data_IF_841778650983
#
_entry.id   IF_841778650983
#
_cell.length_a   1.000
_cell.length_b   1.000
_cell.length_c   1.000
_cell.angle_alpha   90.00
_cell.angle_beta   90.00
_cell.angle_gamma   90.00
#
_symmetry.space_group_name_H-M   'P 1'
#
loop_
_entity.id
_entity.type
_entity.pdbx_description
1 polymer ?
#
# COMPACT_ATOMS: atom_id res chain seq x y z
N UNK A 1 -0.44 8.30 -31.99
CA UNK A 1 -1.65 8.16 -32.16
C UNK A 1 -1.69 7.42 -32.79
N UNK A 2 -1.85 5.77 -32.63
CA UNK A 2 -2.49 5.12 -34.10
C UNK A 2 -3.57 4.97 -34.74
N UNK A 3 -3.50 5.83 -35.51
CA UNK A 3 -5.11 5.75 -37.06
C UNK A 3 -5.25 4.76 -37.15
N UNK A 4 -5.23 3.38 -36.80
CA UNK A 4 -6.03 2.34 -37.63
C UNK A 4 -6.33 0.96 -36.39
N UNK A 5 -7.53 0.93 -37.26
CA UNK A 5 -7.89 -0.72 -36.71
C UNK A 5 -7.03 -1.39 -35.77
N UNK A 6 -7.02 -1.67 -34.70
CA UNK A 6 -6.25 -2.73 -34.06
C UNK A 6 -6.48 -3.90 -34.56
N UNK A 7 -4.97 -4.78 -34.90
CA UNK A 7 -4.96 -6.19 -35.05
C UNK A 7 -5.95 -6.63 -34.64
N UNK A 8 -6.25 -6.33 -33.03
CA UNK A 8 -7.36 -7.51 -32.26
C UNK A 8 -8.59 -7.09 -32.97
N UNK A 9 -8.92 -5.96 -33.64
CA UNK A 9 -10.74 -5.88 -34.44
C UNK A 9 -10.78 -6.85 -34.95
N UNK A 10 -9.44 -6.59 -36.03
CA UNK A 10 -9.45 -7.50 -37.27
C UNK A 10 -9.82 -9.23 -36.85
N UNK A 11 -9.62 -9.65 -35.90
CA UNK A 11 -9.65 -10.96 -35.38
C UNK A 11 -11.01 -10.84 -34.75
N UNK A 12 -11.60 -9.96 -34.10
CA UNK A 12 -13.23 -10.28 -33.32
C UNK A 12 -14.19 -10.17 -34.76
N UNK A 13 -14.21 -10.14 -36.03
CA UNK A 13 -14.89 -9.86 -36.74
C UNK A 13 -14.60 -11.29 -37.68
N UNK A 14 -14.03 -12.72 -37.28
CA UNK A 14 -14.19 -13.75 -37.24
C UNK A 14 -14.69 -14.80 -36.37
N UNK A 15 -14.79 -14.18 -34.96
CA UNK A 15 -15.49 -14.88 -34.20
C UNK A 15 -17.42 -14.98 -34.19
N UNK A 16 -17.36 -15.89 -33.39
CA UNK A 16 -18.67 -16.12 -33.38
C UNK A 16 -19.17 -15.12 -32.07
N UNK A 17 -19.71 -14.11 -32.51
CA UNK A 17 -19.77 -13.35 -31.46
C UNK A 17 -21.15 -13.24 -30.58
N UNK A 18 -21.84 -14.04 -30.39
CA UNK A 18 -23.30 -14.98 -29.83
C UNK A 18 -22.35 -15.51 -28.77
N UNK A 19 -21.72 -16.33 -29.26
CA UNK A 19 -20.59 -17.03 -28.19
C UNK A 19 -19.62 -16.10 -26.95
N UNK A 20 -19.37 -15.26 -28.07
CA UNK A 20 -18.25 -14.60 -27.48
C UNK A 20 -19.02 -13.78 -26.18
N UNK A 21 -20.27 -12.87 -26.61
CA UNK A 21 -20.78 -12.32 -25.47
C UNK A 21 -21.75 -13.50 -24.31
N UNK A 22 -21.83 -14.59 -24.75
CA UNK A 22 -22.52 -15.35 -23.92
C UNK A 22 -21.39 -15.64 -22.73
N UNK A 23 -20.43 -16.22 -23.15
CA UNK A 23 -18.78 -16.00 -22.60
C UNK A 23 -18.74 -15.00 -21.55
N UNK A 24 -18.83 -13.42 -22.10
CA UNK A 24 -18.51 -12.22 -21.72
C UNK A 24 -19.82 -12.19 -20.48
N UNK A 25 -20.65 -12.57 -20.43
CA UNK A 25 -22.10 -12.23 -19.87
C UNK A 25 -22.15 -13.23 -18.78
N UNK A 26 -21.81 -14.52 -19.25
CA UNK A 26 -21.16 -15.43 -18.24
C UNK A 26 -20.50 -15.40 -17.02
N UNK A 27 -19.19 -14.51 -17.56
CA UNK A 27 -17.87 -13.84 -16.87
C UNK A 27 -18.36 -12.59 -16.47
N UNK A 28 -18.83 -11.87 -16.63
CA UNK A 28 -18.83 -10.46 -16.44
C UNK A 28 -17.30 -9.52 -17.22
N UNK A 29 -17.18 -9.64 -18.21
CA UNK A 29 -16.15 -9.10 -18.96
C UNK A 29 -14.98 -9.51 -18.10
N UNK A 30 -13.62 -8.59 -18.06
CA UNK A 30 -12.44 -8.57 -17.45
C UNK A 30 -12.56 -8.78 -15.76
N UNK A 31 -13.41 -9.57 -15.35
CA UNK A 31 -13.63 -10.36 -14.29
C UNK A 31 -11.52 -10.37 -13.87
N UNK A 32 -11.24 -10.00 -12.61
CA UNK A 32 -9.42 -9.94 -12.17
C UNK A 32 -10.11 -11.46 -11.20
N UNK A 33 -10.84 -12.21 -10.87
CA UNK A 33 -11.58 -13.41 -10.32
C UNK A 33 -11.79 -14.14 -11.54
N UNK A 34 -11.14 -15.26 -11.31
CA UNK A 34 -10.82 -16.46 -12.32
C UNK A 34 -11.69 -17.28 -11.47
N UNK A 35 -11.87 -17.75 -10.11
CA UNK A 35 -12.41 -18.70 -9.24
C UNK A 35 -12.77 -18.36 -8.19
N UNK A 36 -13.99 -18.69 -7.68
CA UNK A 36 -14.91 -18.70 -6.48
C UNK A 36 -15.18 -20.12 -5.78
N UNK A 37 -14.48 -21.01 -5.10
CA UNK A 37 -15.12 -22.31 -4.42
C UNK A 37 -14.97 -22.39 -2.89
N UNK A 38 -15.51 -22.84 -2.69
CA UNK A 38 -16.01 -23.55 -1.17
C UNK A 38 -14.95 -25.31 -1.21
N UNK A 39 -14.02 -25.66 -0.01
CA UNK A 39 -12.69 -26.26 -0.53
C UNK A 39 -12.53 -26.82 1.09
N UNK A 40 -12.39 -28.34 1.24
CA UNK A 40 -11.79 -28.97 2.47
C UNK A 40 -9.78 -28.95 2.14
N UNK A 41 -9.03 -28.79 3.18
CA UNK A 41 -7.73 -29.56 3.50
C UNK A 41 -7.89 -30.45 3.30
N UNK A 42 -6.85 -31.06 2.28
CA UNK A 42 -6.79 -32.68 2.26
C UNK A 42 -5.22 -33.16 2.72
N UNK A 43 -4.93 -32.54 3.34
CA UNK A 43 -3.01 -32.71 3.84
C UNK A 43 -3.57 -33.73 5.40
N UNK A 44 -2.51 -34.02 6.15
CA UNK A 44 -3.15 -34.72 7.11
C UNK A 44 -3.51 -33.96 8.48
N UNK A 45 -2.03 -33.09 8.70
CA UNK A 45 -2.18 -31.97 9.64
C UNK A 45 -2.81 -31.17 9.66
N UNK A 46 -2.86 -30.48 7.96
CA UNK A 46 -3.84 -29.65 7.86
C UNK A 46 -5.66 -29.49 8.51
N UNK A 47 -5.83 -30.75 7.97
CA UNK A 47 -7.49 -31.20 8.13
C UNK A 47 -7.68 -31.95 9.41
N UNK A 48 -6.41 -31.87 10.23
CA UNK A 48 -6.63 -32.16 11.73
C UNK A 48 -6.45 -30.43 12.43
N UNK A 49 -5.87 -29.50 11.84
CA UNK A 49 -5.44 -28.00 12.67
C UNK A 49 -6.71 -27.33 12.33
N UNK A 50 -7.24 -27.45 10.87
CA UNK A 50 -8.26 -26.95 10.60
C UNK A 50 -9.73 -27.92 9.39
N UNK A 51 -10.38 -28.41 10.11
CA UNK A 51 -11.19 -29.63 9.93
C UNK A 51 -12.24 -28.75 8.71
N UNK A 52 -12.59 -27.58 9.10
CA UNK A 52 -13.89 -26.84 8.34
C UNK A 52 -14.02 -26.43 7.28
N UNK A 53 -14.89 -26.51 6.32
CA UNK A 53 -14.69 -25.82 5.36
C UNK A 53 -13.91 -24.42 5.20
N UNK A 54 -13.00 -24.28 3.81
CA UNK A 54 -12.59 -22.70 3.25
C UNK A 54 -12.75 -22.26 2.15
N UNK A 55 -13.21 -21.02 1.93
CA UNK A 55 -13.41 -20.63 0.55
C UNK A 55 -11.97 -20.32 0.07
N UNK A 56 -11.41 -20.51 -1.14
CA UNK A 56 -10.38 -20.26 -2.03
C UNK A 56 -11.10 -19.24 -2.99
N UNK A 57 -10.49 -18.38 -2.99
CA UNK A 57 -10.52 -17.46 -4.28
C UNK A 57 -9.35 -17.70 -5.08
N UNK A 58 -9.63 -17.50 -6.34
CA UNK A 58 -8.44 -16.78 -7.31
C UNK A 58 -8.52 -16.01 -7.99
N UNK A 59 -7.90 -14.91 -8.19
CA UNK A 59 -7.67 -13.40 -8.42
C UNK A 59 -6.62 -13.38 -9.36
N UNK A 60 -6.45 -13.03 -10.38
CA UNK A 60 -5.37 -12.31 -11.71
C UNK A 60 -5.57 -10.88 -11.40
N UNK A 61 -4.24 -10.87 -11.08
CA UNK A 61 -3.69 -9.33 -10.90
C UNK A 61 -3.20 -9.21 -12.58
N UNK A 62 -4.28 -8.26 -13.12
CA UNK A 62 -3.33 -7.64 -14.88
C UNK A 62 -2.31 -6.53 -14.60
N UNK A 63 -1.59 -6.32 -13.92
CA UNK A 63 -0.58 -5.36 -13.40
C UNK A 63 0.59 -6.32 -13.49
N UNK A 64 0.39 -7.37 -12.36
CA UNK A 64 1.34 -8.00 -11.80
C UNK A 64 1.88 -9.03 -12.87
N UNK A 65 0.85 -9.29 -13.58
CA UNK A 65 0.50 -10.50 -14.47
C UNK A 65 0.58 -11.91 -13.44
N UNK A 66 0.06 -11.92 -12.89
CA UNK A 66 0.57 -12.97 -11.66
C UNK A 66 -0.73 -13.71 -11.15
N UNK A 67 -1.26 -15.20 -11.02
CA UNK A 67 -2.56 -15.38 -10.60
C UNK A 67 -2.50 -15.58 -9.06
N UNK A 68 -3.26 -15.13 -7.87
CA UNK A 68 -3.02 -14.79 -6.74
C UNK A 68 -4.05 -16.06 -5.86
N UNK A 69 -3.87 -17.18 -4.98
CA UNK A 69 -5.04 -17.53 -4.78
C UNK A 69 -5.13 -17.32 -3.15
N UNK A 70 -6.45 -16.53 -2.71
CA UNK A 70 -6.63 -16.50 -1.27
C UNK A 70 -7.70 -17.55 -0.49
N UNK A 71 -7.31 -17.81 0.54
CA UNK A 71 -8.13 -18.43 1.39
C UNK A 71 -8.78 -18.12 2.47
N UNK A 72 -9.77 -17.72 2.50
CA UNK A 72 -10.48 -17.47 3.24
C UNK A 72 -11.76 -18.37 4.47
N UNK A 73 -12.25 -17.74 5.61
CA UNK A 73 -13.18 -18.27 6.42
C UNK A 73 -14.47 -17.97 6.08
N UNK A 74 -14.31 -16.68 5.63
CA UNK A 74 -15.34 -15.48 5.27
C UNK A 74 -16.53 -15.91 4.00
N UNK A 75 -17.50 -16.34 4.19
CA UNK A 75 -18.34 -16.70 2.97
C UNK A 75 -19.48 -15.52 2.37
N UNK A 76 -19.69 -14.58 3.64
CA UNK A 76 -20.21 -13.70 3.20
C UNK A 76 -20.34 -12.42 2.14
N UNK A 77 -18.96 -12.13 1.75
CA UNK A 77 -18.60 -11.29 0.85
C UNK A 77 -18.42 -11.65 -0.23
N UNK A 78 -18.36 -10.56 -1.16
CA UNK A 78 -18.09 -11.20 -2.56
C UNK A 78 -16.53 -11.56 -2.89
N UNK A 79 -16.25 -12.44 -3.68
CA UNK A 79 -14.99 -12.73 -3.90
C UNK A 79 -13.84 -11.74 -4.20
N UNK A 80 -14.79 -10.49 -4.85
CA UNK A 80 -13.60 -9.42 -5.38
C UNK A 80 -13.20 -8.51 -4.38
N UNK A 81 -14.39 -8.26 -3.07
CA UNK A 81 -14.23 -7.62 -1.95
C UNK A 81 -13.16 -8.30 -0.90
N UNK A 82 -12.97 -10.13 -1.01
CA UNK A 82 -12.06 -10.95 -0.32
C UNK A 82 -10.91 -10.13 -0.85
N UNK A 83 -10.37 -10.22 -2.42
CA UNK A 83 -9.35 -9.91 -2.97
C UNK A 83 -9.20 -8.39 -2.41
N UNK A 84 -9.48 -7.35 -2.44
CA UNK A 84 -9.32 -6.23 -1.80
C UNK A 84 -8.52 -5.66 -0.62
N UNK A 85 -9.87 -6.69 0.24
CA UNK A 85 -9.49 -7.00 1.51
C UNK A 85 -7.88 -7.08 1.72
N UNK A 86 -7.50 -8.87 1.32
CA UNK A 86 -6.40 -8.96 0.95
C UNK A 86 -5.14 -8.06 0.73
N UNK A 87 -5.61 -7.18 -0.43
CA UNK A 87 -4.58 -5.98 -0.40
C UNK A 87 -4.23 -4.93 0.21
N UNK A 88 -5.66 -4.43 1.02
CA UNK A 88 -5.06 -3.48 2.10
C UNK A 88 -4.53 -4.27 3.22
N UNK A 89 -4.46 -5.81 3.53
CA UNK A 89 -3.30 -6.74 4.39
C UNK A 89 -2.24 -6.04 3.94
N UNK A 90 -1.84 -6.02 2.87
CA UNK A 90 -0.17 -5.56 2.65
C UNK A 90 -0.49 -4.17 2.67
N UNK A 91 -1.05 -3.06 3.24
CA UNK A 91 -0.72 -1.87 3.21
C UNK A 91 -0.61 -1.77 4.85
N UNK A 92 -0.80 -2.40 5.66
CA UNK A 92 -0.59 -2.77 6.92
C UNK A 92 0.61 -3.23 7.31
N UNK A 93 1.59 -4.37 6.54
CA UNK A 93 2.49 -4.60 6.33
C UNK A 93 3.53 -3.42 5.89
N UNK A 94 3.59 -2.57 4.73
CA UNK A 94 4.13 -1.25 4.03
C UNK A 94 3.56 -0.08 4.77
N UNK A 95 2.69 -0.06 5.91
CA UNK A 95 2.74 0.53 7.26
C UNK A 95 4.40 0.00 8.16
N UNK A 96 3.65 -0.58 9.00
CA UNK A 96 5.07 -1.68 10.09
C UNK A 96 6.31 -1.63 9.08
N UNK A 97 6.67 -1.65 8.02
CA UNK A 97 7.84 -1.24 7.07
C UNK A 97 8.14 0.04 7.28
N UNK A 98 7.25 0.98 7.33
CA UNK A 98 7.16 2.27 7.15
C UNK A 98 7.73 2.86 8.50
N UNK A 99 7.06 2.48 9.80
CA UNK A 99 7.63 2.37 10.93
C UNK A 99 8.95 2.37 11.65
N UNK A 100 8.76 0.99 11.12
CA UNK A 100 10.40 0.63 11.36
C UNK A 100 11.89 0.98 10.31
N UNK A 101 11.08 1.64 9.37
CA UNK A 101 12.55 2.42 8.35
C UNK A 101 12.64 3.91 9.04
N UNK A 102 11.27 4.78 9.49
CA UNK A 102 11.68 6.23 9.97
C UNK A 102 11.34 6.05 11.53
N UNK A 103 10.97 5.39 12.13
CA UNK A 103 11.15 5.58 13.32
C UNK A 103 12.37 4.78 14.01
N UNK A 104 13.32 5.28 13.63
CA UNK A 104 14.87 5.11 14.39
C UNK A 104 14.85 5.35 15.89
N UNK A 105 14.57 4.79 16.78
CA UNK A 105 14.76 4.74 18.40
C UNK A 105 16.00 5.02 18.55
N UNK A 106 16.59 6.33 18.66
CA UNK A 106 17.88 6.74 18.59
C UNK A 106 18.41 6.07 20.30
N UNK A 107 17.70 6.20 21.33
CA UNK A 107 17.61 6.22 22.25
C UNK A 107 16.58 5.42 23.17
N UNK A 108 16.64 4.39 23.84
CA UNK A 108 15.50 4.31 24.93
C UNK A 108 15.30 4.70 26.04
N UNK A 109 14.21 5.91 26.24
CA UNK A 109 14.30 6.01 27.32
C UNK A 109 13.92 5.48 28.98
N UNK A 110 14.08 4.26 28.87
CA UNK A 110 13.59 3.84 29.58
C UNK A 110 14.31 2.27 28.74
N UNK A 111 14.85 1.36 29.81
CA UNK A 111 14.81 -0.03 29.67
C UNK A 111 13.62 -1.36 29.90
N UNK A 112 12.27 -0.82 30.49
CA UNK A 112 11.33 -1.68 31.31
C UNK A 112 10.45 -1.58 29.90
N UNK A 113 9.90 -3.12 30.40
CA UNK A 113 8.58 -2.81 29.54
C UNK A 113 7.62 -2.42 29.00
N UNK A 114 7.13 -1.74 30.42
CA UNK A 114 6.31 -0.60 30.08
C UNK A 114 7.10 0.53 29.71
N UNK A 115 8.20 0.84 29.52
CA UNK A 115 9.05 1.87 28.52
C UNK A 115 8.67 2.04 27.66
N UNK A 116 9.36 0.52 27.28
CA UNK A 116 9.07 0.38 25.65
C UNK A 116 8.11 0.83 25.10
N UNK A 117 6.82 -0.35 25.60
CA UNK A 117 5.39 0.11 24.80
C UNK A 117 4.73 1.19 25.24
N UNK A 118 5.04 2.35 26.29
CA UNK A 118 4.90 3.80 26.20
C UNK A 118 5.44 4.34 24.85
N UNK A 119 6.81 4.23 24.21
CA UNK A 119 7.59 4.67 23.77
C UNK A 119 6.77 4.47 22.12
N UNK A 120 6.27 3.21 22.10
CA UNK A 120 6.16 2.40 20.72
C UNK A 120 4.54 3.38 20.67
N UNK A 121 3.71 3.17 21.65
CA UNK A 121 2.33 3.67 21.72
C UNK A 121 2.67 5.26 21.60
N UNK A 122 3.30 6.45 21.77
CA UNK A 122 3.52 7.41 21.64
C UNK A 122 3.89 7.88 20.22
N UNK A 123 4.45 6.87 19.53
CA UNK A 123 5.36 7.21 18.16
C UNK A 123 4.24 6.87 17.13
N UNK A 124 3.21 5.63 17.77
CA UNK A 124 1.59 5.54 16.70
C UNK A 124 1.14 6.66 17.03
N UNK A 125 1.10 6.70 18.10
CA UNK A 125 -0.45 8.46 17.97
C UNK A 125 -0.06 9.44 17.42
N UNK A 126 1.62 10.03 17.46
CA UNK A 126 2.35 11.06 16.84
C UNK A 126 1.83 10.85 15.10
N UNK A 127 2.26 9.82 15.03
CA UNK A 127 1.98 9.46 13.36
C UNK A 127 0.40 9.65 12.99
N UNK A 128 0.16 8.98 13.16
CA UNK A 128 -1.82 8.90 13.44
C UNK A 128 -2.09 10.61 13.23
N UNK A 129 -1.77 11.64 14.32
CA UNK A 129 -1.99 12.57 14.28
C UNK A 129 -1.25 13.39 13.05
N UNK A 130 -0.20 13.37 12.41
CA UNK A 130 0.41 13.55 11.40
C UNK A 130 -0.52 13.20 10.40
N UNK A 131 -1.37 12.12 9.91
CA UNK A 131 -1.46 11.97 9.24
C UNK A 131 -2.95 12.38 9.11
N UNK A 132 -4.19 12.39 10.28
CA UNK A 132 -4.48 13.20 10.18
C UNK A 132 -5.04 14.58 9.49
N UNK A 133 -3.66 14.96 10.10
CA UNK A 133 -3.71 17.16 9.98
C UNK A 133 -3.17 17.28 8.43
N UNK A 134 -2.30 15.96 8.01
CA UNK A 134 -2.13 15.85 6.28
C UNK A 134 -3.34 15.45 5.98
N UNK A 135 -4.35 15.05 5.76
CA UNK A 135 -5.75 14.71 5.75
C UNK A 135 -6.30 15.70 5.06
N UNK A 136 -6.34 16.68 6.58
CA UNK A 136 -7.43 17.85 6.35
C UNK A 136 -6.96 18.81 6.17
N UNK A 137 -5.57 18.90 5.79
CA UNK A 137 -4.89 20.00 5.31
C UNK A 137 -4.37 19.78 3.81
N UNK A 138 -4.78 18.63 3.33
CA UNK A 138 -4.34 18.60 1.25
C UNK A 138 -3.21 19.29 0.92
N UNK A 139 -2.04 18.69 2.19
CA UNK A 139 -0.85 19.20 1.93
C UNK A 139 0.32 18.06 1.40
N UNK A 140 0.66 18.40 0.06
CA UNK A 140 1.34 17.58 -0.80
C UNK A 140 2.85 16.77 -0.54
N UNK A 141 3.20 17.38 0.79
CA UNK A 141 4.60 16.66 1.61
C UNK A 141 4.84 15.56 1.79
N UNK A 142 5.26 15.45 1.84
CA UNK A 142 5.91 13.27 2.18
C UNK A 142 5.57 13.63 4.18
N UNK A 143 5.19 12.39 4.30
CA UNK A 143 5.27 12.24 5.39
C UNK A 143 6.94 12.40 6.35
N UNK A 144 7.89 12.08 5.87
CA UNK A 144 8.96 12.31 6.50
C UNK A 144 9.17 13.77 6.48
N UNK A 145 9.24 14.86 5.77
CA UNK A 145 9.30 16.05 5.41
C UNK A 145 8.70 16.34 6.76
N UNK A 146 7.45 16.26 6.35
CA UNK A 146 6.04 16.70 7.71
C UNK A 146 6.60 16.76 9.10
N UNK A 147 7.17 15.33 9.18
CA UNK A 147 7.69 15.06 10.63
C UNK A 147 9.08 15.76 10.85
N UNK A 148 9.76 15.76 9.93
CA UNK A 148 11.14 16.40 10.24
C UNK A 148 11.27 17.85 10.43
N UNK A 149 9.98 19.00 9.50
CA UNK A 149 9.68 20.13 9.78
C UNK A 149 9.32 20.29 11.43
N UNK A 150 8.44 19.66 11.46
CA UNK A 150 7.37 19.75 13.02
C UNK A 150 8.43 19.30 14.01
N UNK A 151 9.97 18.70 14.12
CA UNK A 151 10.72 18.33 14.60
C UNK A 151 11.48 19.46 14.99
N UNK A 152 11.41 20.53 14.45
CA UNK A 152 12.49 21.72 14.17
C UNK A 152 11.79 22.81 14.83
N UNK A 153 10.38 22.77 14.12
CA UNK A 153 9.54 23.78 14.48
C UNK A 153 8.80 23.45 15.92
N UNK A 154 8.74 22.74 16.45
CA UNK A 154 8.63 22.30 17.79
C UNK A 154 8.11 23.57 18.96
N UNK A 155 8.66 23.89 19.48
CA UNK A 155 8.74 25.11 20.08
C UNK A 155 8.52 26.30 19.51
N UNK A 156 8.74 26.68 17.97
CA UNK A 156 7.91 28.04 17.72
C UNK A 156 6.77 28.32 17.69
N UNK A 157 6.10 29.31 18.05
CA UNK A 157 4.79 29.53 18.11
C UNK A 157 3.92 30.46 16.83
N UNK A 158 4.25 29.32 15.98
CA UNK A 158 3.68 29.84 14.25
C UNK A 158 2.56 28.47 13.76
N UNK A 159 0.97 29.10 13.19
CA UNK A 159 -0.05 28.48 12.90
C UNK A 159 0.91 27.36 11.75
N UNK A 160 0.62 25.63 12.23
CA UNK A 160 1.23 24.45 11.16
C UNK A 160 0.87 24.65 10.12
N UNK A 161 0.06 25.16 9.38
CA UNK A 161 -0.22 25.71 7.78
C UNK A 161 0.87 26.35 7.50
N UNK A 162 1.13 27.96 7.78
CA UNK A 162 2.13 28.69 7.56
C UNK A 162 3.83 27.59 7.64
N UNK A 163 3.92 26.95 8.66
CA UNK A 163 5.32 26.07 8.99
C UNK A 163 4.92 25.12 8.03
N UNK A 164 4.08 24.51 7.41
CA UNK A 164 3.93 23.80 6.23
C UNK A 164 3.94 24.43 4.94
N UNK A 165 3.43 25.42 4.58
CA UNK A 165 3.29 26.57 3.63
C UNK A 165 4.58 26.78 2.88
N UNK A 166 5.06 27.83 4.21
CA UNK A 166 6.36 28.29 3.79
C UNK A 166 7.37 27.75 3.57
N UNK A 167 7.04 26.40 3.61
CA UNK A 167 8.76 25.47 3.69
C UNK A 167 8.50 24.90 1.89
N UNK A 168 8.72 26.27 1.21
CA UNK A 168 9.54 25.89 -0.23
C UNK A 168 10.41 25.60 0.24
N UNK A 169 11.09 24.22 0.87
CA UNK A 169 12.46 23.48 0.66
C UNK A 169 12.77 24.08 -0.59
N UNK A 170 13.48 25.27 -0.54
CA UNK A 170 14.52 25.70 -1.61
C UNK A 170 15.80 24.54 -1.46
N UNK A 171 15.20 23.60 -2.83
CA UNK A 171 16.30 22.84 -2.95
C UNK A 171 17.58 23.81 -3.32
N UNK A 172 17.80 24.42 -2.75
CA UNK A 172 19.54 24.98 -3.19
C UNK A 172 20.30 23.57 -3.56
N UNK A 173 19.77 23.17 -4.99
CA UNK A 173 20.14 22.75 -6.04
C UNK A 173 21.60 23.51 -5.22
N UNK A 174 23.06 23.04 -4.73
CA UNK A 174 24.06 23.65 -4.57
C UNK A 174 24.81 23.29 -6.22
N UNK A 175 24.54 24.37 -6.89
CA UNK A 175 24.99 24.09 -8.19
C UNK A 175 26.34 24.84 -7.48
N UNK A 176 27.14 23.72 -7.97
CA UNK A 176 28.92 23.98 -7.24
C UNK A 176 29.41 22.97 -6.18
N UNK A 177 29.07 21.72 -6.93
CA UNK A 177 30.55 21.28 -5.97
C UNK A 177 31.49 22.30 -5.42
N UNK A 178 31.43 22.80 -4.23
CA UNK A 178 32.68 23.58 -3.73
C UNK A 178 33.78 22.02 -3.02
N UNK A 179 34.31 21.50 -3.98
CA UNK A 179 35.26 20.21 -3.60
C UNK A 179 36.50 21.11 -3.41
N UNK A 180 36.55 21.68 -2.34
CA UNK A 180 37.98 21.99 -2.12
C UNK A 180 38.99 20.92 -2.33
N UNK A 181 39.83 21.08 -3.41
CA UNK A 181 41.05 20.20 -3.45
C UNK A 181 42.02 20.18 -2.43
N UNK A 182 42.23 19.11 -1.77
CA UNK A 182 43.10 18.99 -0.70
C UNK A 182 44.61 19.00 -0.89
N UNK A 183 44.59 19.12 -2.32
CA UNK A 183 46.40 19.04 -3.00
C UNK A 183 46.81 19.80 -3.83
N UNK A 184 45.87 21.46 -4.06
CA UNK A 184 46.46 22.07 -4.73
C UNK A 184 47.40 22.98 -4.18
N UNK A 185 49.22 22.89 -4.05
CA UNK A 185 49.73 23.69 -3.71
C UNK A 185 50.57 24.26 -5.26
#
# INVERSE_FOLDING_TARGET
>A
MYQGHTVFSQILDFLPMHKFRQCVNRYNGNTSVRCDQIILLSGFYSKKTYPEKLRRVKYFDIEIGRSLNFFTNQFSFPALTIAELYRYRWQVEIFFKWIKQHLRIKAFYGTTENAVKTQIWIAIAVYVLVAIMKKRMQIDLSFYTILQILSITLFEKKPILQVLTTSEYKKQITSGHIQLNLFDS
#
